data_IF_782623193070
#
_entry.id   IF_782623193070
#
_cell.length_a   1.000
_cell.length_b   1.000
_cell.length_c   1.000
_cell.angle_alpha   90.00
_cell.angle_beta   90.00
_cell.angle_gamma   90.00
#
_symmetry.space_group_name_H-M   'P 1'
#
loop_
_entity.id
_entity.type
_entity.pdbx_description
1 polymer ?
#
# COMPACT_ATOMS: atom_id res chain seq x y z
N UNK A 1 -82.05 34.08 18.53
CA UNK A 1 -83.08 33.23 18.19
C UNK A 1 -82.13 31.78 18.04
N UNK A 2 -81.47 31.10 18.94
CA UNK A 2 -82.47 29.56 19.92
C UNK A 2 -82.67 29.04 18.48
N UNK A 3 -82.29 27.91 18.50
CA UNK A 3 -82.56 26.35 18.53
C UNK A 3 -81.40 25.43 18.07
N UNK A 4 -80.68 24.55 19.20
CA UNK A 4 -81.02 23.21 19.41
C UNK A 4 -81.28 22.21 18.69
N UNK A 5 -80.59 21.24 18.95
CA UNK A 5 -80.79 19.61 19.20
C UNK A 5 -79.74 18.86 18.03
N UNK A 6 -79.22 17.84 18.96
CA UNK A 6 -78.78 16.78 18.42
C UNK A 6 -79.67 15.40 17.19
N UNK A 7 -78.89 15.18 16.63
CA UNK A 7 -79.02 13.52 16.37
C UNK A 7 -77.57 13.07 15.47
N UNK A 8 -77.11 11.82 16.79
CA UNK A 8 -76.37 10.85 16.06
C UNK A 8 -76.53 10.37 14.58
N UNK A 9 -76.32 9.70 13.95
CA UNK A 9 -75.29 8.49 14.39
C UNK A 9 -74.67 8.22 12.77
N UNK A 10 -73.53 7.64 12.81
CA UNK A 10 -73.15 5.86 12.45
C UNK A 10 -72.87 6.25 10.50
N UNK A 11 -71.48 6.27 9.86
CA UNK A 11 -70.96 5.92 9.10
C UNK A 11 -69.39 5.72 9.38
N UNK A 12 -69.00 4.38 9.26
CA UNK A 12 -67.97 3.84 10.06
C UNK A 12 -66.40 4.27 9.22
N UNK A 13 -65.47 5.43 9.53
CA UNK A 13 -64.23 4.92 8.52
C UNK A 13 -63.79 4.01 9.49
N UNK A 14 -63.79 3.00 7.74
CA UNK A 14 -62.31 1.94 7.90
C UNK A 14 -61.32 3.03 7.58
N UNK A 15 -60.08 3.17 8.44
CA UNK A 15 -58.78 3.42 8.43
C UNK A 15 -58.21 2.22 8.12
N UNK A 16 -57.89 2.13 6.70
CA UNK A 16 -56.70 1.18 6.15
C UNK A 16 -55.49 0.97 7.10
N UNK A 17 -55.39 0.82 8.20
CA UNK A 17 -53.97 0.55 8.48
C UNK A 17 -52.71 -0.52 7.70
N UNK A 18 -52.19 0.11 6.45
CA UNK A 18 -51.12 -0.78 5.92
C UNK A 18 -50.31 -0.30 7.11
N UNK A 19 -50.38 -1.54 8.06
CA UNK A 19 -48.76 -2.52 8.57
C UNK A 19 -47.83 -2.09 7.39
N UNK A 20 -46.78 -1.58 7.42
CA UNK A 20 -45.27 -1.40 6.90
C UNK A 20 -44.28 -2.12 7.91
N UNK A 21 -44.50 -3.62 7.28
CA UNK A 21 -43.22 -5.03 7.98
C UNK A 21 -42.23 -3.84 8.15
N UNK A 22 -41.27 -3.04 8.53
CA UNK A 22 -40.38 -2.98 9.04
C UNK A 22 -39.81 -4.07 9.56
N UNK A 23 -39.33 -4.59 8.39
CA UNK A 23 -37.92 -5.73 8.88
C UNK A 23 -36.75 -4.67 8.45
N UNK A 24 -36.71 -4.24 10.22
CA UNK A 24 -35.20 -3.53 10.76
C UNK A 24 -34.28 -5.21 9.93
N UNK A 25 -33.58 -4.57 9.35
CA UNK A 25 -32.36 -5.33 8.53
C UNK A 25 -31.57 -5.23 10.41
N UNK A 26 -31.77 -6.25 11.00
CA UNK A 26 -30.97 -6.94 11.82
C UNK A 26 -29.48 -7.05 11.75
N UNK A 27 -28.92 -5.86 11.94
CA UNK A 27 -27.15 -6.08 12.45
C UNK A 27 -26.93 -7.41 13.03
N UNK A 28 -26.08 -8.31 12.50
CA UNK A 28 -26.25 -9.38 13.42
C UNK A 28 -25.40 -8.91 14.66
N UNK A 29 -25.53 -8.88 16.21
CA UNK A 29 -25.09 -8.56 16.98
C UNK A 29 -24.23 -9.38 17.58
N UNK A 30 -23.05 -9.40 16.29
CA UNK A 30 -21.83 -10.57 16.42
C UNK A 30 -21.21 -9.64 17.97
N UNK A 31 -21.52 -9.87 19.22
CA UNK A 31 -20.99 -9.57 19.99
C UNK A 31 -19.21 -10.68 19.59
N UNK A 32 -18.67 -9.94 19.21
CA UNK A 32 -17.22 -10.20 19.17
C UNK A 32 -16.21 -9.77 19.69
N UNK A 33 -15.73 -10.12 21.05
CA UNK A 33 -14.81 -9.99 22.06
C UNK A 33 -13.14 -9.74 21.23
N UNK A 34 -13.50 -9.47 19.86
CA UNK A 34 -12.37 -8.58 19.07
C UNK A 34 -12.17 -7.56 19.37
N UNK A 35 -10.83 -7.22 19.73
CA UNK A 35 -10.26 -6.14 20.02
C UNK A 35 -9.88 -4.73 18.81
N UNK A 36 -10.83 -4.43 17.99
CA UNK A 36 -10.12 -3.71 16.56
C UNK A 36 -9.57 -2.44 17.04
N UNK A 37 -8.70 -2.09 18.12
CA UNK A 37 -8.27 -1.19 17.96
C UNK A 37 -6.89 -1.59 18.85
N UNK A 38 -5.39 -1.91 18.21
CA UNK A 38 -4.30 -2.22 19.03
C UNK A 38 -3.67 -1.20 19.74
N UNK A 39 -3.51 -0.58 19.32
CA UNK A 39 -2.61 0.68 20.17
C UNK A 39 -2.84 2.17 19.40
N UNK A 40 -3.07 3.58 20.66
CA UNK A 40 -2.79 4.75 19.72
C UNK A 40 -1.68 5.56 20.24
N UNK A 41 -1.04 6.05 19.46
CA UNK A 41 0.28 7.26 19.90
C UNK A 41 0.13 8.33 18.56
N UNK A 42 0.77 9.62 19.52
CA UNK A 42 0.70 10.32 18.33
C UNK A 42 -0.85 11.09 17.55
N UNK A 43 -1.18 10.90 16.21
CA UNK A 43 -2.03 11.10 15.70
C UNK A 43 -2.26 10.11 14.82
N UNK A 44 -1.85 8.42 15.27
CA UNK A 44 -1.77 7.42 14.55
C UNK A 44 -2.92 6.47 15.77
N UNK A 45 -3.58 5.64 15.09
CA UNK A 45 -4.59 4.57 15.51
C UNK A 45 -4.25 3.47 15.04
N UNK A 46 -3.76 2.65 15.60
CA UNK A 46 -3.22 1.22 15.26
C UNK A 46 -4.66 0.29 15.13
N UNK A 47 -5.31 -0.50 13.71
CA UNK A 47 -6.26 -1.27 14.25
C UNK A 47 -5.52 -2.17 13.71
N UNK A 48 -6.91 -3.92 13.98
CA UNK A 48 -6.56 -4.91 13.08
C UNK A 48 -7.93 -5.63 12.59
N UNK A 49 -7.82 -6.01 11.69
CA UNK A 49 -9.16 -6.55 10.83
C UNK A 49 -9.09 -8.11 10.86
N UNK A 50 -10.70 -8.52 10.62
CA UNK A 50 -10.46 -9.98 10.49
C UNK A 50 -10.67 -11.01 8.92
N UNK A 51 -10.72 -11.95 8.58
CA UNK A 51 -10.45 -12.29 7.22
C UNK A 51 -11.60 -13.64 7.33
N UNK A 52 -12.64 -13.16 7.65
CA UNK A 52 -14.04 -13.84 7.67
C UNK A 52 -14.04 -15.14 6.24
N UNK A 53 -13.28 -15.02 5.45
CA UNK A 53 -13.71 -16.02 4.57
C UNK A 53 -12.46 -17.14 4.93
N UNK A 54 -11.07 -16.70 5.02
CA UNK A 54 -9.98 -17.85 5.81
C UNK A 54 -10.60 -19.10 5.53
N UNK A 55 -11.56 -19.33 6.46
CA UNK A 55 -11.99 -20.80 7.29
C UNK A 55 -12.75 -21.19 5.91
N UNK A 56 -13.60 -20.60 4.82
CA UNK A 56 -14.03 -21.33 3.71
C UNK A 56 -12.93 -22.01 2.56
N UNK A 57 -11.72 -21.61 2.58
CA UNK A 57 -10.69 -21.49 1.83
C UNK A 57 -10.48 -23.33 2.02
N UNK A 58 -9.89 -23.93 0.73
CA UNK A 58 -9.39 -25.14 0.68
C UNK A 58 -7.92 -24.92 1.54
N UNK A 59 -7.19 -26.20 1.64
CA UNK A 59 -5.97 -26.32 2.37
C UNK A 59 -4.96 -26.14 1.28
N UNK A 60 -5.64 -26.25 0.07
CA UNK A 60 -4.13 -25.37 -1.28
C UNK A 60 -4.44 -23.77 -1.41
N UNK A 61 -5.67 -24.06 -1.50
CA UNK A 61 -5.66 -21.91 -1.74
C UNK A 61 -5.50 -21.48 -0.65
N UNK A 62 -5.14 -21.84 0.99
CA UNK A 62 -4.57 -21.39 1.96
C UNK A 62 -3.27 -21.14 2.49
N UNK A 63 -2.65 -22.52 1.43
CA UNK A 63 -1.28 -23.16 1.26
C UNK A 63 -0.80 -21.53 0.08
N UNK A 64 -1.44 -21.05 -0.82
CA UNK A 64 -1.10 -20.40 -1.79
C UNK A 64 -1.16 -18.83 -1.09
N UNK A 65 -1.99 -18.48 -0.74
CA UNK A 65 -2.29 -17.07 0.60
C UNK A 65 -1.52 -17.12 1.38
N UNK A 66 -1.05 -18.03 1.98
CA UNK A 66 0.44 -18.15 2.96
C UNK A 66 1.48 -17.73 1.94
N UNK A 67 1.98 -18.50 0.99
CA UNK A 67 2.67 -17.90 0.09
C UNK A 67 3.21 -16.99 -0.77
N UNK A 68 1.61 -16.57 -1.07
CA UNK A 68 1.55 -14.79 -1.59
C UNK A 68 1.84 -13.70 -0.40
N UNK A 69 1.51 -14.12 0.81
CA UNK A 69 1.68 -13.00 2.16
C UNK A 69 3.16 -13.58 2.19
N UNK A 70 3.94 -14.51 2.67
CA UNK A 70 5.38 -14.22 2.80
C UNK A 70 5.97 -14.13 1.66
N UNK A 71 5.93 -13.90 0.11
CA UNK A 71 6.47 -12.79 -0.87
C UNK A 71 6.48 -11.69 -0.46
N UNK A 72 5.30 -11.26 -0.18
CA UNK A 72 5.26 -9.77 0.34
C UNK A 72 5.77 -9.46 1.06
N UNK A 73 6.25 -10.27 2.63
CA UNK A 73 6.33 -9.76 3.47
C UNK A 73 7.83 -9.29 3.02
N UNK A 74 8.84 -10.57 2.73
CA UNK A 74 10.31 -10.31 2.34
C UNK A 74 10.49 -9.17 1.34
N UNK A 75 9.55 -8.50 0.67
CA UNK A 75 9.99 -7.32 0.70
C UNK A 75 9.82 -5.97 1.11
N UNK A 76 9.55 -5.71 2.57
CA UNK A 76 9.45 -4.99 3.94
C UNK A 76 10.73 -3.92 3.42
N UNK A 77 11.89 -4.62 3.40
CA UNK A 77 12.89 -3.56 3.31
C UNK A 77 13.06 -2.69 2.57
N UNK A 78 12.45 -3.27 1.37
CA UNK A 78 12.92 -2.83 0.19
C UNK A 78 11.83 -1.40 0.29
N UNK A 79 10.88 -1.28 0.93
CA UNK A 79 10.13 -0.12 0.68
C UNK A 79 10.87 0.94 1.91
N UNK A 80 11.28 0.36 2.82
CA UNK A 80 12.17 1.54 3.86
C UNK A 80 13.07 1.75 3.23
N UNK A 81 13.88 1.12 2.64
CA UNK A 81 15.06 1.41 1.48
C UNK A 81 14.30 2.79 0.39
N UNK A 82 13.52 2.61 -0.21
CA UNK A 82 12.78 3.25 -1.10
C UNK A 82 12.61 4.93 -0.78
N UNK A 83 11.59 4.91 0.94
CA UNK A 83 11.67 5.57 1.32
C UNK A 83 12.27 7.06 1.60
N UNK A 84 13.94 6.36 2.36
CA UNK A 84 14.88 7.17 2.55
C UNK A 84 15.92 6.26 2.63
N UNK A 85 17.15 7.14 2.05
CA UNK A 85 18.82 6.02 1.83
C UNK A 85 19.42 5.56 3.36
N UNK A 86 18.92 6.39 4.82
CA UNK A 86 19.21 5.76 6.08
C UNK A 86 17.88 5.36 6.71
N UNK A 87 16.85 4.90 6.32
CA UNK A 87 15.85 4.42 7.21
C UNK A 87 15.98 3.22 7.61
N UNK A 88 16.55 2.00 6.64
CA UNK A 88 17.09 0.67 7.13
C UNK A 88 18.28 0.80 8.23
N UNK A 89 19.55 1.65 8.40
CA UNK A 89 20.13 1.89 9.30
C UNK A 89 19.64 2.84 10.52
N UNK A 90 18.60 3.40 10.26
CA UNK A 90 17.92 4.05 11.57
C UNK A 90 16.84 3.09 12.09
N UNK A 91 15.95 2.39 11.78
CA UNK A 91 15.26 1.37 11.91
C UNK A 91 16.01 0.31 12.76
N UNK A 92 17.60 -0.21 12.40
CA UNK A 92 18.10 -1.15 13.48
C UNK A 92 18.72 -0.35 14.70
N UNK A 93 19.11 0.75 14.45
CA UNK A 93 19.39 1.43 15.56
C UNK A 93 18.44 1.70 16.82
N UNK A 94 16.72 2.15 16.51
CA UNK A 94 15.45 1.02 16.54
C UNK A 94 15.00 0.21 17.42
N UNK A 95 15.27 -0.73 16.61
CA UNK A 95 15.42 -1.77 16.68
C UNK A 95 15.95 -2.19 17.84
N UNK A 96 17.50 -2.02 17.91
CA UNK A 96 18.21 -2.42 19.18
C UNK A 96 18.06 -2.07 20.52
N UNK A 97 17.57 -0.90 20.21
CA UNK A 97 17.09 0.34 21.82
C UNK A 97 15.87 -0.54 22.29
N UNK A 98 14.85 -1.01 21.48
CA UNK A 98 13.54 -1.47 21.61
C UNK A 98 13.31 -2.91 22.06
N UNK A 99 14.35 -3.51 21.61
CA UNK A 99 14.13 -5.35 21.68
C UNK A 99 14.94 -5.57 22.70
N UNK A 100 15.81 -4.56 23.50
CA UNK A 100 16.47 -5.28 24.08
C UNK A 100 16.04 -5.37 25.92
N UNK A 101 16.28 -6.11 26.34
CA UNK A 101 15.74 -5.71 28.02
C UNK A 101 16.63 -5.07 28.99
N UNK A 102 17.93 -4.96 28.55
CA UNK A 102 18.66 -4.05 29.68
C UNK A 102 18.09 -2.87 29.36
N UNK A 103 17.55 -2.16 28.55
CA UNK A 103 17.05 -0.62 28.68
C UNK A 103 15.49 -0.39 29.31
N UNK A 104 15.74 0.12 30.46
CA UNK A 104 14.05 0.10 31.18
C UNK A 104 13.44 0.82 30.46
N UNK A 105 12.26 0.01 29.90
CA UNK A 105 11.15 0.43 29.64
C UNK A 105 10.47 1.37 30.11
N UNK A 106 10.26 1.58 31.62
CA UNK A 106 9.42 2.41 32.38
C UNK A 106 9.79 3.94 32.47
N UNK A 107 11.30 4.56 31.77
CA UNK A 107 11.81 5.61 32.08
C UNK A 107 10.70 6.51 30.86
N UNK A 108 10.82 7.85 31.70
CA UNK A 108 9.87 8.95 30.61
C UNK A 108 11.04 9.20 29.54
N UNK A 109 12.26 8.91 29.33
CA UNK A 109 13.16 9.09 28.33
C UNK A 109 12.84 7.33 27.04
N UNK A 110 12.93 6.92 27.63
CA UNK A 110 12.26 5.90 27.05
C UNK A 110 10.89 5.42 26.27
N UNK A 111 10.10 6.33 26.91
CA UNK A 111 8.58 6.25 26.78
C UNK A 111 8.31 7.45 25.50
N UNK A 112 9.60 8.47 25.46
CA UNK A 112 9.50 9.66 24.23
C UNK A 112 9.89 9.56 23.30
N UNK A 113 11.01 8.43 23.52
CA UNK A 113 11.83 7.16 22.41
C UNK A 113 10.73 6.40 21.77
N UNK A 114 10.12 5.69 22.80
CA UNK A 114 9.26 4.58 21.58
C UNK A 114 7.82 5.59 21.22
N UNK A 115 7.27 6.65 21.08
CA UNK A 115 6.36 7.67 20.45
C UNK A 115 7.16 7.66 18.75
N UNK A 116 8.61 8.27 19.20
CA UNK A 116 8.97 8.42 17.97
C UNK A 116 9.17 7.78 17.34
N UNK A 117 9.72 6.18 17.48
CA UNK A 117 9.95 4.43 17.16
C UNK A 117 8.54 4.47 16.58
N UNK A 118 7.48 4.25 17.35
CA UNK A 118 6.39 3.77 16.81
C UNK A 118 5.83 4.38 15.28
N UNK A 119 6.29 5.60 15.43
CA UNK A 119 5.70 6.61 13.95
C UNK A 119 6.75 6.42 13.33
N UNK A 120 7.95 6.05 13.27
CA UNK A 120 8.87 5.59 12.49
C UNK A 120 8.73 4.31 11.94
N UNK A 121 7.98 2.96 11.97
CA UNK A 121 7.64 1.93 12.11
C UNK A 121 6.61 2.40 11.36
N UNK A 122 5.81 2.83 12.03
CA UNK A 122 4.25 2.73 11.37
C UNK A 122 4.24 3.41 9.84
N UNK A 123 5.26 4.67 9.85
CA UNK A 123 5.61 4.97 8.17
C UNK A 123 6.52 4.84 7.17
N UNK A 124 6.70 3.52 7.86
CA UNK A 124 7.74 3.13 7.17
C UNK A 124 9.09 3.69 6.77
N UNK A 125 9.68 4.48 7.73
CA UNK A 125 10.49 5.83 7.72
C UNK A 125 10.64 6.81 8.72
N UNK A 126 11.56 7.83 8.51
CA UNK A 126 11.91 8.83 9.71
C UNK A 126 10.14 10.18 9.14
N UNK A 127 9.58 9.69 8.18
CA UNK A 127 8.97 11.01 7.43
C UNK A 127 7.43 10.54 7.40
N UNK A 128 6.62 11.78 8.05
CA UNK A 128 4.75 11.47 8.14
C UNK A 128 4.46 10.56 7.03
N UNK A 129 3.92 9.32 6.69
CA UNK A 129 2.73 8.70 5.91
C UNK A 129 1.99 9.48 4.70
N UNK A 130 1.60 10.70 5.28
CA UNK A 130 0.64 11.20 5.16
C UNK A 130 1.42 12.57 4.32
N UNK A 131 1.66 13.50 5.15
CA UNK A 131 2.21 14.87 4.75
C UNK A 131 3.41 14.74 4.49
N UNK A 132 4.41 13.60 4.41
CA UNK A 132 6.02 13.82 4.00
C UNK A 132 6.56 14.78 4.56
N UNK A 133 6.28 15.18 5.54
CA UNK A 133 7.15 16.05 6.56
C UNK A 133 7.79 15.05 7.33
N UNK A 134 9.29 15.09 7.81
CA UNK A 134 9.83 14.37 8.68
C UNK A 134 9.35 15.26 9.87
N UNK A 135 9.52 13.77 10.91
CA UNK A 135 9.47 13.75 12.24
C UNK A 135 10.19 14.44 13.24
N UNK A 136 9.50 15.14 13.94
CA UNK A 136 10.57 15.62 15.05
C UNK A 136 11.00 14.51 16.37
N UNK A 137 11.83 14.62 16.46
CA UNK A 137 13.05 13.97 17.30
C UNK A 137 12.53 14.62 18.60
N UNK A 138 11.20 14.22 19.48
CA UNK A 138 11.12 15.08 20.45
C UNK A 138 11.73 13.98 21.74
N UNK A 139 12.54 13.54 21.51
CA UNK A 139 13.20 12.08 22.54
C UNK A 139 14.76 13.03 23.18
N UNK A 140 15.47 12.51 24.17
CA UNK A 140 16.72 12.71 24.40
C UNK A 140 18.23 12.53 23.71
N UNK A 141 18.27 13.04 23.03
CA UNK A 141 19.36 12.89 21.89
C UNK A 141 20.73 12.35 22.55
N UNK A 142 21.33 12.73 24.12
CA UNK A 142 22.65 12.17 24.48
C UNK A 142 21.99 10.69 25.10
N UNK A 143 20.88 10.64 25.60
CA UNK A 143 20.35 9.65 26.19
C UNK A 143 20.13 8.28 24.80
N UNK A 144 19.89 9.02 23.95
CA UNK A 144 19.28 7.63 22.59
C UNK A 144 20.86 7.37 22.28
N UNK A 145 21.88 8.17 22.41
CA UNK A 145 23.01 7.76 21.44
C UNK A 145 23.95 6.78 22.71
N UNK A 146 23.95 7.33 23.77
CA UNK A 146 24.46 6.32 24.73
C UNK A 146 23.97 5.03 25.31
N UNK A 147 22.72 5.11 25.00
CA UNK A 147 22.08 3.94 24.91
C UNK A 147 22.47 2.68 24.13
N UNK A 148 22.40 3.58 22.72
CA UNK A 148 22.66 2.59 21.55
C UNK A 148 24.08 2.46 22.10
N UNK A 149 24.84 3.18 22.04
CA UNK A 149 26.77 3.07 22.61
C UNK A 149 26.64 1.98 23.46
N UNK A 150 26.14 1.77 24.08
CA UNK A 150 26.29 0.68 25.33
C UNK A 150 25.31 -0.66 25.21
N UNK A 151 24.92 -0.51 23.69
CA UNK A 151 24.22 -1.51 23.56
C UNK A 151 25.19 -2.19 22.34
N UNK A 152 26.07 -1.65 22.40
CA UNK A 152 27.61 -2.03 21.02
C UNK A 152 26.67 -1.41 19.76
N UNK A 153 25.91 -0.71 19.61
CA UNK A 153 25.06 -0.36 18.36
C UNK A 153 25.83 0.95 18.05
N UNK A 154 25.56 1.14 16.70
CA UNK A 154 26.25 2.58 16.43
C UNK A 154 25.11 3.27 15.44
N UNK A 155 25.28 4.37 14.99
CA UNK A 155 24.45 5.27 13.82
C UNK A 155 25.49 6.36 13.09
N UNK A 156 25.86 6.36 11.77
CA UNK A 156 25.73 6.98 11.07
C UNK A 156 25.86 8.94 11.09
N UNK A 157 26.93 9.51 11.10
CA UNK A 157 26.82 11.16 11.24
C UNK A 157 25.69 11.78 10.15
N UNK A 158 25.28 11.32 9.34
CA UNK A 158 24.37 10.76 8.63
C UNK A 158 23.18 11.26 9.01
N UNK A 159 23.34 9.79 9.33
CA UNK A 159 22.10 9.31 9.63
C UNK A 159 21.66 9.85 11.20
N UNK A 160 22.38 9.98 11.97
CA UNK A 160 22.39 11.45 13.81
C UNK A 160 21.61 12.51 12.90
N UNK A 161 22.01 13.17 12.21
CA UNK A 161 21.94 14.11 11.47
C UNK A 161 20.08 13.88 11.23
N UNK A 162 20.14 12.96 9.81
CA UNK A 162 19.00 12.88 9.67
C UNK A 162 17.54 12.87 10.39
N UNK A 163 18.25 12.04 12.07
CA UNK A 163 17.16 12.02 13.08
C UNK A 163 17.09 13.43 13.87
N UNK A 164 17.92 14.40 14.05
CA UNK A 164 17.33 15.35 15.32
C UNK A 164 18.23 16.85 14.27
N UNK A 165 18.87 17.18 13.23
CA UNK A 165 19.33 18.23 12.70
C UNK A 165 17.47 18.37 12.14
N UNK A 166 16.61 19.23 12.44
CA UNK A 166 15.40 19.82 11.92
C UNK A 166 15.34 20.58 9.98
N UNK A 167 16.43 20.68 10.14
CA UNK A 167 16.78 21.30 8.04
C UNK A 167 17.51 20.28 7.43
N UNK A 168 17.47 19.16 7.99
CA UNK A 168 17.94 18.04 6.79
C UNK A 168 16.79 17.12 6.55
N UNK A 169 16.73 16.86 5.11
CA UNK A 169 15.92 16.27 4.57
C UNK A 169 14.37 16.00 5.03
N UNK A 170 13.71 17.64 5.19
CA UNK A 170 13.21 17.86 5.85
C UNK A 170 11.74 17.33 5.22
N UNK A 171 12.01 16.58 4.03
CA UNK A 171 10.60 16.54 3.69
C UNK A 171 10.93 15.19 2.43
N UNK A 172 10.13 13.62 2.56
CA UNK A 172 10.04 12.77 1.89
C UNK A 172 10.22 13.08 0.29
N UNK A 173 9.01 13.59 0.12
CA UNK A 173 8.80 14.21 -1.37
C UNK A 173 7.97 15.17 -1.62
N UNK A 174 8.70 16.31 -1.94
CA UNK A 174 8.43 17.50 -2.38
C UNK A 174 7.88 17.91 -3.74
N UNK A 175 6.66 18.57 -3.75
CA UNK A 175 5.80 19.12 -5.18
C UNK A 175 6.22 20.45 -5.21
N UNK A 176 6.60 21.34 -4.36
CA UNK A 176 6.80 23.19 -4.26
C UNK A 176 7.14 23.31 -5.70
N UNK A 177 6.64 24.23 -6.04
CA UNK A 177 6.76 24.69 -7.54
C UNK A 177 8.53 26.19 -6.94
N UNK A 178 8.88 25.86 -8.37
CA UNK A 178 10.23 26.50 -8.11
C UNK A 178 11.30 25.87 -7.30
N UNK A 179 11.26 24.64 -7.01
CA UNK A 179 12.44 23.91 -6.61
C UNK A 179 12.71 22.89 -7.46
N UNK A 180 13.97 22.50 -7.59
CA UNK A 180 14.42 20.99 -8.13
C UNK A 180 13.72 20.03 -7.12
N UNK A 181 12.53 19.24 -7.80
CA UNK A 181 12.01 18.33 -6.79
C UNK A 181 13.04 16.84 -6.02
N UNK A 182 14.11 16.76 -6.97
CA UNK A 182 14.84 15.62 -6.77
C UNK A 182 15.63 16.10 -5.78
N UNK A 183 16.63 16.89 -5.97
CA UNK A 183 17.37 17.77 -4.58
C UNK A 183 16.72 18.14 -3.21
N UNK A 184 15.25 18.36 -3.39
CA UNK A 184 14.35 18.85 -2.72
C UNK A 184 13.74 17.54 -1.80
N UNK A 185 14.11 16.76 -2.26
CA UNK A 185 12.97 15.06 -1.64
C UNK A 185 14.11 14.42 -1.32
N UNK A 186 14.05 13.67 0.19
CA UNK A 186 14.37 12.80 0.67
C UNK A 186 14.31 11.70 -0.05
N UNK A 187 13.16 11.39 -0.49
CA UNK A 187 13.03 9.82 -1.16
C UNK A 187 14.29 9.14 -2.00
N UNK A 188 14.53 7.89 -2.08
CA UNK A 188 15.63 7.31 -2.29
C UNK A 188 15.42 6.66 -3.88
N UNK A 189 14.72 7.50 -4.78
CA UNK A 189 14.71 6.92 -6.21
C UNK A 189 15.60 7.41 -6.72
N UNK A 190 16.30 8.64 -6.89
CA UNK A 190 17.49 9.06 -7.32
C UNK A 190 18.34 9.22 -6.60
N UNK A 191 19.43 8.94 -6.67
CA UNK A 191 20.71 9.07 -6.23
C UNK A 191 20.82 10.82 -5.86
N UNK A 192 21.14 11.02 -4.49
CA UNK A 192 21.38 12.79 -3.98
C UNK A 192 21.93 13.58 -4.59
N UNK A 193 22.49 13.74 -6.00
CA UNK A 193 23.29 14.43 -6.54
C UNK A 193 22.87 14.25 -8.21
N UNK A 194 21.82 13.95 -8.41
CA UNK A 194 20.80 13.63 -9.14
C UNK A 194 20.00 15.06 -9.66
N UNK A 195 20.11 15.85 -10.54
CA UNK A 195 18.97 17.05 -10.39
C UNK A 195 17.85 16.28 -11.14
N UNK A 196 16.97 17.36 -11.38
CA UNK A 196 15.32 16.95 -12.20
C UNK A 196 15.85 17.14 -13.38
N UNK A 197 16.49 18.22 -14.15
CA UNK A 197 16.72 18.11 -15.19
C UNK A 197 17.56 17.29 -15.83
N UNK A 198 18.48 16.60 -15.22
CA UNK A 198 18.87 15.11 -15.76
C UNK A 198 18.65 14.30 -15.84
N UNK A 199 17.68 14.17 -14.97
CA UNK A 199 16.29 12.51 -14.81
C UNK A 199 15.55 12.86 -16.39
N UNK A 200 14.97 14.25 -16.40
CA UNK A 200 14.06 14.70 -17.45
C UNK A 200 14.65 14.12 -18.44
N UNK A 201 15.86 14.90 -18.92
CA UNK A 201 16.39 14.21 -19.83
C UNK A 201 17.09 13.16 -19.99
N UNK A 202 17.20 11.83 -19.26
CA UNK A 202 17.48 10.86 -19.26
C UNK A 202 16.40 10.10 -19.46
N UNK A 203 14.85 10.32 -19.50
CA UNK A 203 14.06 9.80 -19.85
C UNK A 203 13.36 10.18 -21.10
N UNK A 204 13.38 11.46 -21.41
CA UNK A 204 12.99 11.97 -22.57
C UNK A 204 13.61 11.14 -23.56
N UNK A 205 14.83 10.68 -23.25
CA UNK A 205 16.17 10.12 -24.30
C UNK A 205 15.14 8.48 -24.59
N UNK A 206 14.72 8.14 -23.49
CA UNK A 206 14.02 7.10 -23.75
C UNK A 206 13.48 6.44 -24.98
N UNK A 207 13.62 4.88 -25.48
CA UNK A 207 12.54 5.08 -26.61
C UNK A 207 11.99 3.88 -26.64
N UNK A 208 10.67 3.22 -26.61
CA UNK A 208 10.18 1.92 -26.19
C UNK A 208 10.28 1.14 -28.20
N UNK A 209 10.97 0.23 -27.68
CA UNK A 209 11.32 -1.24 -28.86
C UNK A 209 9.90 -1.30 -29.87
N UNK A 210 8.69 -0.95 -29.02
CA UNK A 210 7.76 -1.32 -29.77
C UNK A 210 6.70 0.18 -29.48
N UNK A 211 6.82 0.93 -30.00
CA UNK A 211 5.87 2.22 -29.96
C UNK A 211 4.16 1.93 -29.77
N UNK A 212 3.86 0.53 -29.91
CA UNK A 212 2.01 0.33 -29.66
C UNK A 212 2.04 -0.06 -28.60
N UNK A 213 3.36 -0.51 -27.90
CA UNK A 213 3.48 -0.99 -26.57
C UNK A 213 4.65 -0.51 -25.55
N UNK A 214 4.28 0.74 -25.36
CA UNK A 214 5.11 1.52 -24.43
C UNK A 214 5.25 0.86 -23.36
N UNK A 215 6.65 0.86 -22.84
CA UNK A 215 6.53 0.22 -21.27
C UNK A 215 6.74 1.45 -20.44
N UNK A 216 6.62 1.34 -19.28
CA UNK A 216 6.42 1.96 -17.79
C UNK A 216 8.20 2.20 -17.48
N UNK A 217 8.98 3.09 -18.37
CA UNK A 217 10.28 3.40 -18.07
C UNK A 217 10.53 3.53 -16.15
N UNK A 218 11.55 3.01 -16.23
CA UNK A 218 12.36 3.09 -14.98
C UNK A 218 11.22 2.71 -13.89
N UNK A 219 10.05 2.25 -13.78
CA UNK A 219 9.42 1.98 -12.91
C UNK A 219 9.61 0.98 -12.02
N UNK A 220 10.74 0.20 -12.14
CA UNK A 220 11.52 -0.42 -10.91
C UNK A 220 13.12 -0.02 -10.91
N UNK A 221 13.34 0.81 -10.71
CA UNK A 221 14.99 1.34 -10.63
C UNK A 221 15.42 2.35 -10.15
N UNK A 222 16.54 2.31 -9.18
CA UNK A 222 17.04 4.05 -9.03
C UNK A 222 17.57 4.65 -10.14
N UNK A 223 17.81 5.77 -9.86
CA UNK A 223 18.72 6.75 -10.90
C UNK A 223 19.64 6.66 -10.54
N UNK A 224 21.23 6.57 -10.95
CA UNK A 224 22.17 6.96 -10.09
C UNK A 224 23.28 7.69 -10.66
N UNK A 225 24.31 7.94 -10.39
CA UNK A 225 25.34 8.67 -11.45
C UNK A 225 26.89 7.51 -11.29
N UNK A 226 27.57 7.18 -12.29
CA UNK A 226 28.72 6.08 -12.18
C UNK A 226 29.49 7.32 -12.18
N UNK A 227 30.93 6.46 -11.41
CA UNK A 227 32.12 7.69 -11.30
C UNK A 227 32.70 8.45 -12.56
N UNK A 228 32.27 8.41 -13.85
CA UNK A 228 32.52 8.92 -14.73
C UNK A 228 31.07 10.15 -15.16
N UNK A 229 30.44 10.19 -14.65
CA UNK A 229 29.04 10.92 -14.32
C UNK A 229 28.17 10.81 -15.16
N UNK A 230 28.04 9.88 -15.91
CA UNK A 230 26.91 9.13 -16.52
C UNK A 230 25.69 8.68 -15.66
N UNK A 231 24.78 9.04 -16.33
CA UNK A 231 23.62 8.25 -15.25
C UNK A 231 23.17 7.22 -15.67
N UNK A 232 22.65 6.14 -15.02
CA UNK A 232 22.56 4.91 -14.99
C UNK A 232 21.19 4.32 -14.55
N UNK A 233 20.52 3.46 -14.57
CA UNK A 233 19.29 2.38 -13.47
C UNK A 233 20.14 1.31 -12.78
N UNK A 234 20.07 1.64 -11.36
CA UNK A 234 20.02 0.16 -10.89
C UNK A 234 18.65 -0.19 -10.63
N UNK A 235 18.82 -1.18 -11.55
CA UNK A 235 17.30 -2.06 -11.80
C UNK A 235 17.00 -2.97 -10.52
N UNK A 236 15.74 -3.11 -10.46
CA UNK A 236 14.87 -3.89 -9.23
C UNK A 236 14.59 -5.00 -9.50
N UNK A 237 16.49 -6.40 -9.45
CA UNK A 237 15.73 -7.18 -9.66
C UNK A 237 15.97 -8.47 -8.87
N UNK A 238 16.74 -9.34 -9.28
CA UNK A 238 17.60 -11.17 -8.74
C UNK A 238 19.09 -10.67 -8.45
N UNK A 239 19.28 -9.95 -9.70
CA UNK A 239 21.00 -9.82 -9.74
C UNK A 239 20.99 -7.97 -9.82
N UNK A 240 20.23 -7.79 -9.65
CA UNK A 240 20.34 -6.01 -9.28
C UNK A 240 20.34 -5.26 -8.06
N UNK A 241 19.94 -4.15 -8.00
CA UNK A 241 19.05 -3.29 -6.01
C UNK A 241 18.11 -4.27 -5.72
N UNK A 242 18.19 -4.44 -4.25
CA UNK A 242 17.24 -5.17 -3.61
C UNK A 242 17.18 -6.85 -3.92
N UNK A 243 18.28 -6.97 -4.80
CA UNK A 243 18.78 -8.85 -4.91
C UNK A 243 17.94 -9.93 -4.18
N UNK A 244 18.44 -9.30 -2.53
CA UNK A 244 18.96 -10.20 -1.38
C UNK A 244 16.99 -10.61 -1.17
N UNK A 245 16.36 -9.54 -1.00
CA UNK A 245 14.98 -9.52 -1.03
C UNK A 245 14.14 -10.26 -2.33
N UNK A 246 14.35 -9.57 -2.82
CA UNK A 246 13.86 -10.30 -4.30
C UNK A 246 13.95 -11.65 -4.39
N UNK A 247 15.24 -12.28 -4.15
CA UNK A 247 15.51 -13.48 -4.39
C UNK A 247 14.29 -14.56 -3.10
N UNK A 248 13.78 -13.71 -2.04
CA UNK A 248 13.38 -14.25 -1.08
C UNK A 248 11.71 -14.55 -2.04
N UNK A 249 11.18 -13.42 -2.58
CA UNK A 249 9.97 -12.82 -2.81
C UNK A 249 9.73 -14.14 -3.98
N UNK A 250 10.75 -14.18 -4.80
CA UNK A 250 10.80 -15.05 -6.22
C UNK A 250 10.38 -16.38 -5.49
N UNK A 251 11.09 -17.41 -4.39
CA UNK A 251 11.40 -18.39 -3.49
C UNK A 251 9.86 -18.77 -3.32
N UNK A 252 9.30 -18.02 -2.73
CA UNK A 252 7.70 -17.91 -2.25
C UNK A 252 6.92 -17.80 -2.95
N UNK A 253 7.06 -17.23 -4.26
CA UNK A 253 6.29 -17.41 -5.22
C UNK A 253 6.15 -18.23 -6.42
N UNK A 254 7.69 -19.42 -6.48
CA UNK A 254 7.63 -20.74 -6.60
C UNK A 254 6.43 -21.12 -6.34
N UNK A 255 6.92 -21.79 -5.04
CA UNK A 255 5.98 -22.29 -3.91
C UNK A 255 4.27 -21.88 -4.24
N UNK A 256 4.37 -20.86 -4.16
CA UNK A 256 2.34 -20.33 -4.42
C UNK A 256 2.28 -21.24 -5.88
N UNK A 257 3.45 -20.95 -7.11
CA UNK A 257 2.74 -21.39 -8.41
C UNK A 257 2.49 -23.02 -8.72
N UNK A 258 2.61 -23.79 -7.38
CA UNK A 258 2.63 -25.15 -7.50
C UNK A 258 0.97 -25.39 -7.35
N UNK A 259 0.79 -24.41 -6.37
CA UNK A 259 -0.74 -24.45 -5.54
C UNK A 259 -1.53 -23.50 -6.49
N UNK A 260 -1.45 -22.98 -6.66
CA UNK A 260 -2.12 -21.75 -7.50
C UNK A 260 -3.84 -22.96 -8.40
N UNK A 261 -5.10 -22.05 -7.93
CA UNK A 261 -6.36 -23.04 -8.10
C UNK A 261 -6.45 -23.23 -9.30
N UNK A 262 -5.96 -22.41 -10.65
CA UNK A 262 -6.15 -22.43 -12.33
C UNK A 262 -4.36 -22.19 -12.80
N UNK A 263 -4.33 -22.59 -14.10
CA UNK A 263 -3.28 -22.02 -15.11
C UNK A 263 -3.16 -20.96 -15.27
N UNK A 264 -4.18 -20.02 -15.15
CA UNK A 264 -3.78 -18.69 -15.50
C UNK A 264 -3.30 -17.88 -14.62
N UNK A 265 -3.58 -18.48 -13.57
CA UNK A 265 -3.13 -18.20 -11.66
C UNK A 265 -1.39 -18.60 -11.91
N UNK A 266 -1.28 -19.61 -12.41
CA UNK A 266 0.50 -19.99 -12.63
C UNK A 266 0.86 -19.20 -13.30
N UNK A 267 0.25 -19.28 -14.84
CA UNK A 267 1.21 -18.24 -15.54
C UNK A 267 1.40 -17.14 -15.29
N UNK A 268 0.66 -16.14 -14.48
CA UNK A 268 0.77 -15.23 -14.29
C UNK A 268 1.69 -14.93 -13.13
N UNK A 269 2.05 -15.79 -11.85
CA UNK A 269 3.07 -16.03 -11.12
C UNK A 269 4.75 -16.48 -12.18
N UNK A 270 4.27 -16.94 -13.12
CA UNK A 270 5.09 -17.16 -13.98
C UNK A 270 6.02 -16.32 -14.45
N UNK A 271 5.29 -15.27 -14.82
CA UNK A 271 5.76 -14.01 -15.55
C UNK A 271 6.12 -12.52 -14.61
N UNK A 272 5.74 -13.27 -13.48
CA UNK A 272 5.87 -12.19 -12.60
C UNK A 272 7.49 -12.37 -11.48
N UNK A 273 7.29 -13.78 -11.39
CA UNK A 273 9.11 -14.50 -11.25
C UNK A 273 9.93 -14.14 -12.36
N UNK A 274 9.63 -13.55 -13.83
CA UNK A 274 10.52 -13.38 -14.90
C UNK A 274 10.69 -11.81 -14.45
N UNK A 275 10.05 -11.12 -14.61
CA UNK A 275 10.21 -9.82 -14.22
C UNK A 275 10.89 -9.81 -13.14
N UNK A 276 10.70 -10.41 -11.64
CA UNK A 276 11.46 -9.87 -10.61
C UNK A 276 12.95 -10.89 -10.87
N UNK A 277 13.21 -11.33 -11.68
CA UNK A 277 14.65 -12.13 -12.03
C UNK A 277 15.04 -11.30 -12.92
N UNK A 278 14.70 -10.75 -13.77
CA UNK A 278 14.99 -9.72 -15.04
C UNK A 278 14.97 -8.60 -14.25
N UNK A 279 14.09 -8.07 -13.99
CA UNK A 279 13.64 -6.29 -14.24
C UNK A 279 13.02 -5.76 -15.55
N UNK A 280 12.46 -7.34 -16.71
CA UNK A 280 12.41 -6.29 -17.51
C UNK A 280 11.14 -6.00 -17.80
N UNK A 281 10.41 -4.55 -18.15
CA UNK A 281 9.51 -4.27 -17.98
C UNK A 281 8.08 -4.47 -19.14
N UNK A 282 8.79 -4.95 -19.90
CA UNK A 282 8.13 -5.89 -21.10
C UNK A 282 7.16 -7.11 -20.35
N UNK A 283 7.73 -7.73 -19.63
CA UNK A 283 7.33 -9.09 -18.76
C UNK A 283 6.32 -8.63 -17.81
N UNK A 284 6.61 -7.52 -17.41
CA UNK A 284 5.93 -6.57 -15.88
C UNK A 284 4.39 -6.22 -16.72
N UNK A 285 4.73 -5.42 -18.18
CA UNK A 285 3.13 -5.61 -18.87
C UNK A 285 2.61 -6.65 -19.12
N UNK A 286 3.87 -8.12 -20.00
CA UNK A 286 2.89 -9.41 -19.97
C UNK A 286 1.86 -9.73 -18.80
N UNK A 287 2.80 -9.86 -17.51
CA UNK A 287 2.26 -10.47 -16.27
C UNK A 287 1.08 -9.38 -16.02
N UNK A 288 0.81 -8.12 -15.82
CA UNK A 288 -0.41 -7.52 -15.70
C UNK A 288 -1.68 -8.03 -16.77
N UNK A 289 -0.97 -7.73 -17.99
CA UNK A 289 -2.02 -8.47 -19.01
C UNK A 289 -2.60 -9.79 -18.70
N UNK A 290 -1.74 -10.80 -18.24
CA UNK A 290 -2.42 -12.31 -17.46
C UNK A 290 -3.21 -12.01 -16.67
N UNK A 291 -2.71 -11.10 -15.68
CA UNK A 291 -3.61 -10.74 -14.18
C UNK A 291 -4.62 -10.59 -14.52
N UNK A 292 -4.84 -9.13 -15.16
CA UNK A 292 -6.34 -8.99 -15.03
C UNK A 292 -7.18 -9.66 -16.39
N UNK A 293 -6.50 -10.28 -17.15
CA UNK A 293 -7.52 -11.92 -17.95
C UNK A 293 -7.70 -12.50 -16.72
N UNK A 294 -7.42 -12.88 -15.45
CA UNK A 294 -7.59 -13.92 -14.62
C UNK A 294 -8.99 -13.00 -13.44
N UNK A 295 -10.18 -13.36 -13.93
CA UNK A 295 -11.29 -12.96 -13.09
C UNK A 295 -11.83 -14.31 -12.67
N UNK A 296 -11.72 -15.56 -12.34
CA UNK A 296 -11.35 -16.91 -11.61
C UNK A 296 -10.51 -16.75 -10.46
N UNK A 297 -11.15 -17.56 -9.17
CA UNK A 297 -10.47 -17.78 -8.20
C UNK A 297 -11.11 -17.25 -7.07
N UNK A 298 -10.58 -17.11 -5.91
CA UNK A 298 -10.94 -17.26 -4.71
C UNK A 298 -10.15 -16.41 -3.96
N UNK A 299 -8.59 -16.50 -3.92
CA UNK A 299 -7.52 -15.43 -4.17
C UNK A 299 -6.78 -14.80 -4.98
N UNK A 300 -6.66 -13.50 -4.48
CA UNK A 300 -5.81 -12.98 -5.59
C UNK A 300 -4.77 -11.67 -4.72
N UNK A 301 -4.12 -11.43 -5.59
CA UNK A 301 -3.15 -10.02 -4.88
C UNK A 301 -2.10 -9.36 -5.70
N UNK A 302 -1.70 -8.66 -4.82
CA UNK A 302 -1.17 -7.44 -5.71
C UNK A 302 0.61 -7.96 -5.35
N UNK A 303 1.75 -7.75 -6.28
CA UNK A 303 2.98 -7.86 -5.93
C UNK A 303 3.94 -7.57 -6.72
N UNK A 304 4.77 -5.77 -6.35
CA UNK A 304 5.32 -5.48 -7.37
C UNK A 304 5.88 -4.17 -7.31
N UNK A 305 6.14 -3.35 -7.62
CA UNK A 305 6.55 -1.82 -8.04
C UNK A 305 5.68 -1.05 -8.39
N UNK A 306 4.41 -0.74 -8.11
CA UNK A 306 3.41 -0.31 -8.66
C UNK A 306 2.45 1.15 -8.43
N UNK A 307 2.66 1.71 -7.39
CA UNK A 307 2.15 3.13 -7.29
C UNK A 307 3.18 4.12 -7.48
N UNK A 308 3.04 5.19 -7.69
CA UNK A 308 4.19 5.95 -8.38
C UNK A 308 3.95 7.78 -7.32
N UNK A 309 3.23 7.81 -6.52
CA UNK A 309 2.88 8.82 -5.28
C UNK A 309 3.80 9.19 -4.70
N UNK A 310 5.13 8.13 -4.65
CA UNK A 310 6.21 8.82 -3.61
C UNK A 310 7.66 9.38 -4.42
N UNK A 311 7.36 9.24 -5.56
CA UNK A 311 7.78 9.94 -6.69
C UNK A 311 7.89 11.46 -6.90
N UNK A 312 8.29 12.33 -6.52
CA UNK A 312 8.30 13.51 -7.16
C UNK A 312 7.82 13.59 -8.45
N UNK A 313 8.54 13.02 -9.47
CA UNK A 313 8.43 13.40 -10.96
C UNK A 313 7.13 11.78 -11.42
N UNK A 314 6.92 11.07 -10.34
CA UNK A 314 5.89 10.29 -11.33
C UNK A 314 6.45 9.30 -11.97
N UNK A 315 7.76 8.67 -11.86
CA UNK A 315 8.13 7.36 -12.44
C UNK A 315 8.40 6.05 -12.13
N UNK A 316 8.58 6.20 -10.47
CA UNK A 316 9.09 4.89 -9.87
C UNK A 316 8.27 4.20 -9.11
N UNK A 317 7.94 3.62 -9.32
CA UNK A 317 6.94 2.34 -8.46
C UNK A 317 7.02 2.05 -6.89
N UNK A 318 6.71 2.40 -6.36
CA UNK A 318 6.81 1.90 -4.63
C UNK A 318 6.30 0.21 -4.33
N UNK A 319 7.39 -0.57 -3.92
CA UNK A 319 7.12 -1.65 -3.29
C UNK A 319 5.71 -1.89 -2.74
N UNK A 320 5.07 -2.48 -3.28
CA UNK A 320 3.58 -3.28 -2.94
C UNK A 320 3.22 -4.32 -2.78
N UNK A 321 2.44 -4.97 -1.60
CA UNK A 321 1.54 -6.13 -1.83
C UNK A 321 0.55 -6.11 -0.79
N UNK A 322 -0.36 -6.95 -1.21
CA UNK A 322 -1.73 -7.23 -0.94
C UNK A 322 -2.03 -8.72 -1.36
N UNK A 323 -2.53 -9.21 -0.36
CA UNK A 323 -3.06 -10.82 -0.54
C UNK A 323 -4.54 -10.37 -0.43
N UNK A 324 -5.64 -10.87 -0.38
CA UNK A 324 -7.27 -10.55 -1.01
C UNK A 324 -7.66 -11.80 -0.98
N UNK A 325 -8.77 -12.34 -0.05
CA UNK A 325 -9.51 -13.60 0.07
C UNK A 325 -10.92 -13.42 -0.62
N UNK A 326 -11.72 -13.70 -1.55
CA UNK A 326 -13.04 -13.45 -2.02
C UNK A 326 -14.03 -13.20 -0.89
N UNK A 327 -14.68 -12.11 -0.42
CA UNK A 327 -15.56 -12.17 0.55
C UNK A 327 -17.10 -12.55 -0.21
N UNK A 328 -17.22 -14.07 -0.29
CA UNK A 328 -18.28 -14.68 -0.91
C UNK A 328 -19.80 -14.13 -0.35
N UNK A 329 -19.65 -13.48 0.85
CA UNK A 329 -21.40 -13.27 0.90
C UNK A 329 -21.62 -11.46 0.36
N UNK A 330 -20.29 -10.73 0.47
CA UNK A 330 -20.44 -9.50 0.07
C UNK A 330 -20.31 -9.56 -1.57
N UNK A 331 -19.73 -10.43 -1.98
CA UNK A 331 -19.27 -10.48 -3.49
C UNK A 331 -21.07 -10.62 -4.31
N UNK A 332 -21.50 -11.36 -3.01
CA UNK A 332 -23.03 -12.22 -3.87
C UNK A 332 -24.10 -10.78 -3.80
N UNK A 333 -23.75 -9.42 -2.51
CA UNK A 333 -24.62 -8.30 -2.48
C UNK A 333 -24.27 -8.13 -3.54
N UNK A 334 -23.04 -7.59 -4.37
CA UNK A 334 -22.56 -6.39 -5.24
C UNK A 334 -22.84 -7.15 -6.13
N UNK A 335 -23.16 -7.98 -7.11
CA UNK A 335 -23.66 -8.83 -8.19
C UNK A 335 -24.37 -8.29 -8.82
N UNK A 336 -25.54 -7.40 -8.27
CA UNK A 336 -25.93 -6.20 -8.90
C UNK A 336 -26.11 -5.30 -9.17
N UNK A 337 -24.58 -4.75 -8.61
CA UNK A 337 -23.79 -3.66 -9.30
C UNK A 337 -23.56 -3.75 -10.55
N UNK A 338 -22.39 -4.27 -10.31
CA UNK A 338 -21.49 -5.43 -11.67
C UNK A 338 -22.96 -5.25 -13.03
N UNK A 339 -23.82 -6.52 -12.48
CA UNK A 339 -24.76 -6.36 -13.42
C UNK A 339 -25.91 -5.16 -13.78
N UNK A 340 -25.79 -4.48 -13.15
CA UNK A 340 -26.25 -2.72 -13.83
C UNK A 340 -25.29 -1.61 -13.93
N UNK A 341 -24.16 -2.28 -14.02
CA UNK A 341 -22.98 -0.84 -14.66
C UNK A 341 -23.73 -0.13 -15.97
N UNK A 342 -23.98 -0.53 -16.75
CA UNK A 342 -24.60 0.45 -18.05
C UNK A 342 -25.92 1.27 -17.45
N UNK A 343 -26.47 0.34 -16.66
CA UNK A 343 -27.60 1.35 -16.10
C UNK A 343 -27.30 2.79 -15.41
N UNK A 344 -26.14 2.39 -14.50
CA UNK A 344 -25.52 3.65 -13.79
C UNK A 344 -24.91 4.67 -14.19
N UNK A 345 -24.22 4.06 -15.63
CA UNK A 345 -23.57 5.13 -16.67
C UNK A 345 -24.68 5.84 -17.59
N UNK A 346 -25.59 5.04 -17.92
CA UNK A 346 -26.91 6.01 -18.81
C UNK A 346 -27.55 7.17 -17.91
N UNK A 347 -27.41 6.65 -16.72
CA UNK A 347 -28.33 7.63 -15.46
C UNK A 347 -27.53 8.16 -15.13
N UNK A 348 -26.37 8.34 -14.78
CA UNK A 348 -25.13 9.31 -14.30
C UNK A 348 -25.83 10.79 -14.90
N UNK A 349 -25.44 11.55 -13.89
CA UNK A 349 -25.69 13.17 -14.17
C UNK A 349 -25.11 13.96 -14.87
N UNK A 350 -23.80 13.26 -15.57
CA UNK A 350 -22.83 13.91 -16.47
C UNK A 350 -23.05 13.92 -18.02
N UNK A 351 -22.91 15.32 -18.73
CA UNK A 351 -22.96 15.56 -19.92
C UNK A 351 -23.24 14.20 -21.06
N UNK A 352 -24.02 14.05 -21.70
CA UNK A 352 -24.74 12.53 -22.54
C UNK A 352 -23.27 12.44 -23.52
N UNK A 353 -22.43 13.66 -23.99
CA UNK A 353 -21.41 13.45 -24.79
C UNK A 353 -19.77 12.62 -24.03
N UNK A 354 -20.12 12.90 -23.03
CA UNK A 354 -19.46 11.76 -22.34
C UNK A 354 -19.26 10.46 -21.56
N UNK A 355 -20.77 10.10 -22.06
CA UNK A 355 -21.44 8.65 -21.69
C UNK A 355 -20.95 7.65 -22.31
N UNK A 356 -20.58 6.59 -21.78
CA UNK A 356 -20.08 5.18 -22.98
C UNK A 356 -21.18 4.32 -23.00
N UNK A 357 -21.40 4.58 -24.72
CA UNK A 357 -22.10 3.66 -25.16
C UNK A 357 -22.24 2.33 -24.27
N UNK A 358 -21.18 1.61 -24.64
CA UNK A 358 -21.22 0.42 -23.84
C UNK A 358 -19.98 0.43 -22.84
N UNK A 359 -20.17 0.14 -21.59
CA UNK A 359 -19.32 -0.25 -20.29
C UNK A 359 -19.24 -1.73 -20.59
N UNK A 360 -17.46 -2.14 -20.45
CA UNK A 360 -17.11 -2.99 -20.58
C UNK A 360 -15.87 -3.54 -19.93
N UNK A 361 -15.12 -4.48 -19.89
CA UNK A 361 -14.59 -4.34 -18.65
C UNK A 361 -14.47 -4.66 -17.07
N UNK A 362 -15.63 -4.56 -16.81
CA UNK A 362 -15.94 -4.43 -15.21
C UNK A 362 -16.10 -6.06 -14.64
N UNK A 363 -15.10 -6.62 -13.69
CA UNK A 363 -14.69 -7.25 -13.16
C UNK A 363 -15.04 -6.63 -11.32
N UNK A 364 -15.85 -7.12 -10.82
CA UNK A 364 -16.17 -6.53 -9.18
C UNK A 364 -16.11 -7.91 -8.32
N UNK A 365 -15.21 -7.72 -7.59
CA UNK A 365 -14.55 -8.69 -6.22
C UNK A 365 -14.89 -7.83 -5.18
N UNK A 366 -15.96 -8.69 -4.56
CA UNK A 366 -15.58 -7.55 -2.46
C UNK A 366 -14.57 -8.94 -2.33
N UNK A 367 -13.56 -8.39 -1.65
CA UNK A 367 -12.16 -9.23 -0.86
C UNK A 367 -12.27 -8.62 0.27
N UNK A 368 -11.64 -9.69 1.23
CA UNK A 368 -11.80 -9.64 2.78
C UNK A 368 -9.87 -9.13 3.17
#
# INVERSE_FOLDING_TARGET
>A
MRNVMYIGTLATLIALSSCNNTEEMKTEDHTSDFQWQVDRFADVKVLRYQVPSWDNLSSKQRIYAYHLTQAGLAGRDIMWDCNYRHNLEIRKAIETVISNEAVDHTTPEFLDFEVYAKRVFFANGIHHHYSNVKFEASFDHQWFMSTLEGLSGSLSEEAQRAIFDPEFDVKKVNRADGVDLLLASAVNFYAPDVTQLEAEAFYAAKVDADPTRPVSHGLNSRLSRNEDGSLYEEVFSADGRYASSIKQIIGHLEQAKIVTENEGQALALGLLIEYYQTGDLNKWDDYNIAWVSMTEGDVDYINGFVEVYNDPMGYRGSYETVVQVKDFDASARMSVVAENVQWFEDNSPIDYDHKKESVVGVSYKIVA
#
